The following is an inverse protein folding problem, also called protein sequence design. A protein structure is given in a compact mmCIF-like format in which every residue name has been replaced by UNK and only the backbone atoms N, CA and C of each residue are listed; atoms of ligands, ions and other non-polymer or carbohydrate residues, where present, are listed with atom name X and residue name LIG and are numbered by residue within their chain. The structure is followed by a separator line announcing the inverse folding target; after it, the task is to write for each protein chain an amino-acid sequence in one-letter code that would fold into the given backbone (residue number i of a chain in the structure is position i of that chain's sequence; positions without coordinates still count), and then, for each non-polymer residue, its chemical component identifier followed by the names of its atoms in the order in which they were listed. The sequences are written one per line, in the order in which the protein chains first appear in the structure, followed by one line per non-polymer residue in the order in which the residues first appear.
data_IF_553980152403
#
_entry.id   IF_553980152403
#
_cell.length_a   1.000
_cell.length_b   1.000
_cell.length_c   1.000
_cell.angle_alpha   90.00
_cell.angle_beta   90.00
_cell.angle_gamma   90.00
#
_symmetry.space_group_name_H-M   'P 1'
#
loop_
_entity.id
_entity.type
_entity.pdbx_description
1 polymer ?
#
# COMPACT_ATOMS: atom_id res chain seq x y z
N UNK A 1 -8.58 -8.07 -11.96
CA UNK A 1 -8.30 -7.01 -12.46
C UNK A 1 -9.06 -5.57 -11.60
N UNK A 2 -8.17 -4.73 -10.96
CA UNK A 2 -8.41 -3.90 -10.23
C UNK A 2 -9.37 -2.48 -11.32
N UNK A 3 -9.06 -2.60 -12.15
CA UNK A 3 -9.74 -1.78 -13.22
C UNK A 3 -9.09 -0.11 -13.09
N UNK A 4 -7.86 0.01 -12.84
CA UNK A 4 -7.23 1.00 -12.58
C UNK A 4 -6.16 1.18 -14.38
N UNK A 5 -6.55 2.23 -14.47
CA UNK A 5 -5.68 2.46 -16.12
C UNK A 5 -4.18 3.15 -15.41
N UNK A 6 -3.30 2.21 -16.45
CA UNK A 6 -2.09 1.82 -16.03
C UNK A 6 -1.03 3.04 -16.58
N UNK A 7 -0.59 3.54 -16.56
CA UNK A 7 0.44 5.06 -17.12
C UNK A 7 1.59 4.55 -17.72
N UNK A 8 2.40 3.41 -16.97
CA UNK A 8 3.65 3.12 -17.23
C UNK A 8 3.85 1.81 -17.22
N UNK A 9 4.96 0.83 -17.93
CA UNK A 9 4.92 -0.69 -17.47
C UNK A 9 5.79 -0.57 -16.62
N UNK A 10 5.33 -2.15 -15.66
CA UNK A 10 6.23 -1.75 -15.10
C UNK A 10 7.52 -1.88 -14.52
N UNK A 11 8.18 -1.06 -13.78
CA UNK A 11 9.58 -1.07 -13.85
C UNK A 11 10.31 -1.46 -12.53
N UNK A 12 11.26 -2.25 -12.39
CA UNK A 12 11.41 -3.30 -11.46
C UNK A 12 12.92 -3.37 -11.34
N UNK A 13 13.49 -2.89 -10.17
CA UNK A 13 15.15 -2.12 -9.49
C UNK A 13 15.52 -3.51 -8.64
N UNK A 14 16.60 -4.40 -8.83
CA UNK A 14 17.28 -4.49 -7.87
C UNK A 14 18.10 -4.07 -7.07
N UNK A 15 17.70 -3.52 -5.60
CA UNK A 15 18.72 -2.91 -4.92
C UNK A 15 19.83 -3.28 -3.60
N UNK A 16 20.88 -3.38 -3.78
CA UNK A 16 21.85 -3.76 -2.93
C UNK A 16 22.23 -2.82 -1.75
N UNK A 17 21.90 -3.44 -0.82
CA UNK A 17 21.81 -2.37 0.33
C UNK A 17 23.36 -2.66 1.22
N UNK A 18 24.29 -1.79 1.77
CA UNK A 18 25.16 -1.84 2.43
C UNK A 18 25.25 -3.62 3.74
N UNK A 19 23.66 -2.98 4.11
CA UNK A 19 23.41 -4.35 5.43
C UNK A 19 22.68 -5.44 4.14
N UNK A 20 23.28 -6.87 3.94
CA UNK A 20 22.13 -7.48 3.08
C UNK A 20 21.09 -7.63 3.43
N UNK A 21 20.11 -8.00 4.38
CA UNK A 21 19.17 -8.22 4.86
C UNK A 21 18.35 -7.10 4.72
N UNK A 22 18.69 -5.79 3.76
CA UNK A 22 17.82 -4.58 3.72
C UNK A 22 17.74 -4.59 2.07
N UNK A 23 18.64 -5.53 1.16
CA UNK A 23 18.61 -5.94 0.34
C UNK A 23 17.55 -6.47 -0.47
N UNK A 24 16.89 -6.28 -1.75
CA UNK A 24 15.58 -6.92 -2.33
C UNK A 24 15.68 -6.50 -3.70
N UNK A 25 14.13 -6.23 -4.18
CA UNK A 25 13.85 -5.79 -5.68
C UNK A 25 12.28 -5.02 -4.97
N UNK A 26 12.59 -3.71 -5.80
CA UNK A 26 11.43 -2.96 -5.67
C UNK A 26 10.71 -2.75 -7.04
N UNK A 27 9.43 -2.80 -7.25
CA UNK A 27 8.55 -2.60 -8.45
C UNK A 27 7.97 -1.34 -8.42
N UNK A 28 7.72 -0.84 -9.42
CA UNK A 28 6.23 0.04 -9.19
C UNK A 28 5.44 0.12 -10.72
N UNK A 29 4.51 1.15 -11.03
CA UNK A 29 3.69 1.30 -11.66
C UNK A 29 3.21 2.81 -11.18
N UNK A 30 3.02 3.41 -12.42
CA UNK A 30 2.38 4.55 -12.33
C UNK A 30 1.13 4.29 -13.21
N UNK A 31 -0.12 4.45 -12.07
CA UNK A 31 -1.54 4.15 -13.14
C UNK A 31 -2.12 6.20 -13.17
N UNK A 32 -3.47 6.24 -13.47
CA UNK A 32 -3.95 7.43 -13.57
C UNK A 32 -4.04 7.90 -12.18
N UNK A 33 -3.47 9.14 -11.98
CA UNK A 33 -3.49 9.78 -10.57
C UNK A 33 -3.06 9.58 -9.25
N UNK A 34 -1.81 8.43 -9.83
CA UNK A 34 -1.19 7.51 -8.57
C UNK A 34 -0.47 6.38 -8.71
N UNK A 35 -0.48 5.29 -8.03
CA UNK A 35 0.51 4.43 -8.06
C UNK A 35 0.91 3.13 -7.20
N UNK A 36 1.48 1.85 -8.01
CA UNK A 36 1.32 0.83 -6.74
C UNK A 36 2.99 0.56 -7.02
N UNK A 37 3.03 0.58 -5.51
CA UNK A 37 4.55 0.28 -5.12
C UNK A 37 4.65 -0.85 -4.40
N UNK A 38 6.04 -1.94 -4.78
CA UNK A 38 5.76 -2.89 -4.23
C UNK A 38 7.82 -3.26 -3.57
N UNK A 39 7.95 -3.38 -2.40
CA UNK A 39 9.64 -3.32 -1.84
C UNK A 39 9.63 -4.83 -0.99
N UNK A 40 10.54 -5.56 -1.83
CA UNK A 40 10.62 -7.08 -0.97
C UNK A 40 12.33 -6.97 -0.18
N UNK A 41 11.83 -7.40 0.69
CA UNK A 41 13.09 -7.84 1.42
C UNK A 41 13.30 -9.33 2.04
N UNK A 42 13.73 -9.43 1.21
CA UNK A 42 13.25 -11.62 1.31
C UNK A 42 14.36 -12.32 2.10
N UNK A 43 15.37 -11.21 2.43
CA UNK A 43 16.37 -12.17 4.02
C UNK A 43 15.41 -11.70 5.70
N UNK A 44 14.48 -10.96 5.28
CA UNK A 44 13.60 -10.60 6.46
C UNK A 44 11.99 -11.26 6.42
N UNK A 45 12.02 -12.39 5.46
CA UNK A 45 10.52 -12.54 5.40
C UNK A 45 9.38 -11.81 5.18
N UNK A 46 9.97 -10.17 4.43
CA UNK A 46 9.10 -9.21 5.02
C UNK A 46 8.86 -8.35 3.34
N UNK A 47 7.56 -7.90 3.39
CA UNK A 47 7.47 -6.88 1.81
C UNK A 47 6.47 -5.73 2.22
N UNK A 48 6.80 -5.10 2.12
CA UNK A 48 5.78 -3.69 1.78
C UNK A 48 4.97 -3.29 0.39
N UNK A 49 4.07 -2.68 0.68
CA UNK A 49 2.89 -3.01 -0.54
C UNK A 49 2.05 -1.08 -0.14
N UNK A 50 2.01 -0.90 -1.86
CA UNK A 50 0.64 0.84 -1.46
C UNK A 50 0.41 -0.15 -2.56
N UNK A 51 -0.53 -0.06 -2.76
CA UNK A 51 -2.03 0.00 -3.38
C UNK A 51 -2.87 1.35 -3.24
N UNK A 52 -2.32 2.87 -3.97
CA UNK A 52 -2.72 4.15 -4.23
C UNK A 52 -3.78 4.14 -5.56
N UNK A 53 -4.96 4.27 -5.38
CA UNK A 53 -5.57 5.13 -6.66
C UNK A 53 -6.68 6.11 -6.13
N UNK A 54 -6.91 6.89 -7.70
CA UNK A 54 -8.04 8.09 -7.12
C UNK A 54 -9.25 7.62 -7.60
N UNK A 55 -9.42 6.53 -8.28
CA UNK A 55 -10.80 5.33 -8.27
C UNK A 55 -11.01 4.46 -7.18
N UNK A 56 -12.48 3.95 -6.78
CA UNK A 56 -12.59 3.30 -5.86
C UNK A 56 -11.92 2.07 -6.50
N UNK A 57 -11.55 0.60 -5.47
CA UNK A 57 -11.33 -0.21 -5.78
C UNK A 57 -11.88 -1.66 -4.70
N UNK A 58 -12.23 -2.60 -5.33
CA UNK A 58 -12.07 -3.57 -4.23
C UNK A 58 -10.73 -3.73 -3.56
N UNK A 59 -10.25 -3.05 -2.25
CA UNK A 59 -9.66 -3.46 -1.31
C UNK A 59 -9.30 -4.82 -0.88
N UNK A 60 -10.47 -5.20 -0.47
CA UNK A 60 -10.58 -6.94 0.24
C UNK A 60 -10.07 -8.26 -1.13
N UNK A 61 -10.54 -7.32 -2.48
CA UNK A 61 -9.86 -8.55 -3.32
C UNK A 61 -8.09 -8.27 -3.49
N UNK A 62 -7.94 -6.88 -3.57
CA UNK A 62 -6.70 -6.47 -4.34
C UNK A 62 -5.13 -7.31 -2.76
N UNK A 63 -5.95 -7.26 -1.81
CA UNK A 63 -5.51 -7.51 -0.62
C UNK A 63 -4.93 -9.22 -0.82
N UNK A 64 -6.57 -9.88 -0.93
CA UNK A 64 -6.43 -11.55 -1.59
C UNK A 64 -5.17 -12.00 -2.36
N UNK A 65 -5.21 -10.90 -3.49
CA UNK A 65 -5.08 -11.49 -4.75
C UNK A 65 -3.66 -11.26 -3.97
N UNK A 66 -2.79 -10.03 -3.18
CA UNK A 66 -1.16 -9.83 -2.80
C UNK A 66 -1.12 -11.12 -1.76
N UNK A 67 -1.76 -11.52 -0.57
CA UNK A 67 -1.59 -12.55 -0.26
C UNK A 67 -1.30 -14.01 -0.69
N UNK A 68 -2.11 -14.50 -2.02
CA UNK A 68 -2.05 -15.12 -2.65
C UNK A 68 -0.83 -15.34 -3.49
N UNK A 69 -0.73 -14.25 -4.19
CA UNK A 69 0.40 -13.74 -5.08
C UNK A 69 1.95 -14.27 -4.47
N UNK A 70 2.06 -13.51 -2.80
CA UNK A 70 3.47 -13.40 -2.42
C UNK A 70 3.51 -14.69 -1.27
N UNK A 71 2.59 -15.64 -0.75
CA UNK A 71 2.31 -16.75 0.22
C UNK A 71 2.07 -15.96 1.47
N UNK A 72 1.73 -14.70 1.78
CA UNK A 72 1.96 -14.47 3.10
C UNK A 72 1.04 -14.86 3.75
N UNK A 73 1.50 -15.31 5.42
CA UNK A 73 1.05 -15.74 5.94
C UNK A 73 0.75 -14.96 7.50
N UNK A 74 1.41 -13.84 7.58
CA UNK A 74 0.75 -12.27 8.22
C UNK A 74 0.89 -10.92 7.17
N UNK A 75 -0.65 -10.29 7.67
CA UNK A 75 -0.03 -9.38 7.18
C UNK A 75 -1.29 -8.34 7.94
N UNK A 76 -0.23 -7.11 7.78
CA UNK A 76 -0.69 -6.19 8.90
C UNK A 76 -1.29 -4.86 7.49
N UNK A 77 -2.75 -4.58 7.55
CA UNK A 77 -2.89 -3.27 7.06
C UNK A 77 -3.59 -2.33 7.32
N UNK A 78 -3.28 -1.04 6.54
CA UNK A 78 -4.43 0.25 6.48
C UNK A 78 -4.97 0.68 5.54
N UNK A 79 -6.37 1.00 5.82
CA UNK A 79 -6.57 1.94 4.65
C UNK A 79 -7.27 3.38 4.77
N UNK A 80 -6.55 4.34 4.01
CA UNK A 80 -6.38 5.16 3.96
C UNK A 80 -7.27 6.10 3.17
N UNK A 81 -8.29 7.42 3.25
CA UNK A 81 -9.31 7.91 2.39
C UNK A 81 -7.98 9.43 2.35
N UNK A 82 -8.03 9.55 1.24
CA UNK A 82 -7.22 10.43 0.42
C UNK A 82 -7.80 12.04 -0.28
N UNK A 83 -7.57 13.47 0.21
CA UNK A 83 -8.71 14.12 -0.26
C UNK A 83 -9.69 14.25 0.31
N UNK A 84 -9.48 14.15 1.29
CA UNK A 84 -10.40 14.38 2.20
C UNK A 84 -10.25 16.40 2.69
N UNK A 85 -9.24 16.86 2.25
CA UNK A 85 -9.32 17.89 2.37
C UNK A 85 -9.56 19.05 1.31
N UNK A 86 -10.56 18.67 0.73
CA UNK A 86 -11.52 18.79 -0.78
C UNK A 86 -12.65 18.91 0.10
N UNK A 87 -12.98 18.04 0.93
CA UNK A 87 -14.26 18.57 1.46
C UNK A 87 -14.23 19.76 2.64
N UNK A 88 -15.20 20.26 3.33
CA UNK A 88 -14.63 21.53 4.27
C UNK A 88 -13.94 21.30 4.99
N UNK A 89 -12.66 22.33 4.71
CA UNK A 89 -11.05 22.58 5.08
C UNK A 89 -11.11 21.96 6.63
N UNK A 90 -11.97 22.31 7.41
CA UNK A 90 -11.92 21.90 8.87
C UNK A 90 -12.41 20.05 9.03
N UNK A 91 -13.61 19.77 8.50
CA UNK A 91 -13.52 18.34 8.32
C UNK A 91 -12.67 17.43 7.95
N UNK A 92 -12.37 18.09 6.56
CA UNK A 92 -11.11 16.94 5.70
C UNK A 92 -9.95 16.93 6.62
N UNK A 93 -9.46 18.27 7.64
CA UNK A 93 -8.11 18.30 8.54
C UNK A 93 -8.06 17.30 9.60
N UNK A 94 -10.13 17.18 10.12
CA UNK A 94 -9.97 16.32 11.53
C UNK A 94 -10.29 15.18 11.12
N UNK A 95 -10.77 14.44 10.11
CA UNK A 95 -11.20 13.44 9.45
C UNK A 95 -9.72 12.41 9.05
N UNK A 96 -9.08 13.57 8.49
CA UNK A 96 -7.05 13.13 8.55
C UNK A 96 -6.71 12.93 9.32
N UNK A 97 -6.20 13.78 10.63
CA UNK A 97 -5.54 13.75 11.76
C UNK A 97 -6.46 12.34 12.70
N UNK A 98 -7.32 12.11 12.77
CA UNK A 98 -8.38 10.80 13.30
C UNK A 98 -8.20 9.76 12.63
N UNK A 99 -7.59 9.47 11.46
CA UNK A 99 -7.51 8.33 10.74
C UNK A 99 -5.86 8.11 10.68
N UNK A 100 -4.55 9.64 10.89
CA UNK A 100 -3.68 9.07 11.33
C UNK A 100 -3.22 8.26 13.25
N UNK A 101 -4.15 9.49 13.66
CA UNK A 101 -4.33 9.00 15.53
C UNK A 101 -4.47 7.64 15.41
N UNK A 102 -5.55 6.84 15.01
CA UNK A 102 -6.08 5.30 15.06
C UNK A 102 -4.85 4.14 14.26
N UNK A 103 -3.99 5.06 13.12
CA UNK A 103 -3.02 3.97 12.84
C UNK A 103 -1.64 3.94 14.29
N UNK A 104 -1.21 5.16 14.48
CA UNK A 104 0.09 5.38 15.66
C UNK A 104 -0.99 4.74 16.76
N UNK A 105 -1.72 4.75 17.40
CA UNK A 105 -2.42 3.97 18.62
C UNK A 105 -2.39 2.60 18.62
N UNK A 106 -2.29 2.43 16.85
CA UNK A 106 -2.59 0.63 16.81
C UNK A 106 -3.57 0.14 17.12
N UNK A 107 -4.56 1.07 16.69
CA UNK A 107 -5.85 0.94 16.98
C UNK A 107 -5.95 -0.15 15.49
N UNK A 108 -6.96 -0.89 15.52
CA UNK A 108 -7.23 -2.32 14.68
C UNK A 108 -6.32 -2.36 13.13
N UNK A 109 -5.41 -2.45 13.24
CA UNK A 109 -5.25 -3.02 11.65
C UNK A 109 -5.94 -4.37 11.37
N UNK A 110 -6.95 -4.07 10.82
CA UNK A 110 -7.80 -5.52 10.23
C UNK A 110 -6.99 -6.70 9.89
N UNK A 111 -6.89 -7.21 11.10
CA UNK A 111 -6.15 -8.61 10.83
C UNK A 111 -7.00 -9.13 10.36
N UNK A 112 -6.80 -10.16 8.79
CA UNK A 112 -7.41 -10.58 7.81
C UNK A 112 -6.42 -12.04 7.93
N UNK A 113 -6.98 -12.99 8.92
CA UNK A 113 -6.73 -14.16 8.90
C UNK A 113 -6.54 -14.86 7.69
#
# INVERSE_FOLDING_TARGET
SLDMTRITEPNVLRYEAPKSEDSGVSGFVIIAESHISIHTFPRKDYINIDIFSCQPFNHELALEDVKELFGLTEVKTWLLDRGLEWLDERQGFAESQQQRSVLEAGGPGQYFD
#
